data_IF_963696024185
#
_entry.id   IF_963696024185
#
_cell.length_a   1.000
_cell.length_b   1.000
_cell.length_c   1.000
_cell.angle_alpha   90.00
_cell.angle_beta   90.00
_cell.angle_gamma   90.00
#
_symmetry.space_group_name_H-M   'P 1'
#
loop_
_entity.id
_entity.type
_entity.pdbx_description
1 polymer ?
#
# COMPACT_ATOMS: atom_id res chain seq x y z
N UNK A 1 -20.62 9.66 12.76
CA UNK A 1 -19.55 10.86 12.50
C UNK A 1 -18.87 10.73 11.10
N UNK A 2 -18.98 11.73 9.99
CA UNK A 2 -18.79 11.44 8.78
C UNK A 2 -17.26 11.09 8.69
N UNK A 3 -16.99 9.84 8.63
CA UNK A 3 -15.51 9.42 8.10
C UNK A 3 -15.12 9.92 6.63
N UNK A 4 -14.63 11.29 6.84
CA UNK A 4 -14.57 12.10 5.51
C UNK A 4 -13.16 11.61 5.18
N UNK A 5 -13.41 10.04 4.19
CA UNK A 5 -11.77 9.49 3.83
C UNK A 5 -11.12 10.65 3.78
N UNK A 6 -9.63 10.46 4.06
CA UNK A 6 -8.30 11.63 3.88
C UNK A 6 -8.31 11.21 2.13
N UNK A 7 -7.96 12.02 1.44
CA UNK A 7 -7.86 12.46 0.10
C UNK A 7 -6.71 11.00 -0.56
N UNK A 8 -7.25 10.53 -1.73
CA UNK A 8 -5.91 9.36 -1.95
C UNK A 8 -4.78 9.55 -2.58
N UNK A 9 -3.81 9.15 -1.67
CA UNK A 9 -2.51 9.47 -1.85
C UNK A 9 -1.02 8.54 -3.10
N UNK A 10 -0.48 8.60 -3.64
CA UNK A 10 0.30 7.95 -4.31
C UNK A 10 1.74 7.82 -3.96
N UNK A 11 2.02 6.77 -3.60
CA UNK A 11 3.98 6.23 -2.64
C UNK A 11 4.43 5.74 -3.75
N UNK A 12 5.23 5.95 -4.70
CA UNK A 12 6.28 5.55 -5.53
C UNK A 12 7.22 4.78 -4.74
N UNK A 13 7.37 3.39 -5.03
CA UNK A 13 9.00 2.60 -4.37
C UNK A 13 8.64 2.28 -2.74
N UNK A 14 7.06 1.71 -2.60
CA UNK A 14 6.35 1.91 -0.98
C UNK A 14 7.23 0.94 -0.87
N UNK A 15 8.25 -0.04 -1.27
CA UNK A 15 9.07 -1.59 -0.62
C UNK A 15 9.93 -0.90 -0.22
N UNK A 16 10.48 0.50 -0.11
CA UNK A 16 11.62 0.87 0.29
C UNK A 16 11.56 1.12 2.09
N UNK A 17 12.77 1.19 2.32
CA UNK A 17 12.86 1.00 4.22
C UNK A 17 11.72 2.33 4.74
N UNK A 18 12.28 3.68 4.42
CA UNK A 18 11.79 4.38 4.79
C UNK A 18 9.43 4.94 3.93
N UNK A 19 9.66 4.36 2.59
CA UNK A 19 8.27 4.08 2.30
C UNK A 19 7.45 3.59 2.83
N UNK A 20 7.89 2.42 3.34
CA UNK A 20 6.46 1.14 4.03
C UNK A 20 5.96 2.19 5.13
N UNK A 21 7.20 2.37 6.07
CA UNK A 21 6.52 3.44 7.42
C UNK A 21 6.05 4.52 7.17
N UNK A 22 6.48 5.01 5.51
CA UNK A 22 5.47 6.72 5.46
C UNK A 22 3.82 6.18 4.90
N UNK A 23 3.89 4.61 4.05
CA UNK A 23 2.75 3.93 4.19
C UNK A 23 2.05 3.67 5.18
N UNK A 24 2.54 3.33 6.07
CA UNK A 24 1.70 2.86 7.54
C UNK A 24 1.16 4.03 8.22
N UNK A 25 1.65 5.19 7.95
CA UNK A 25 1.63 5.93 8.70
C UNK A 25 0.06 6.84 8.26
N UNK A 26 0.15 6.60 6.81
CA UNK A 26 -0.98 7.54 5.79
C UNK A 26 -2.24 6.90 6.31
N UNK A 27 -1.96 5.29 6.10
CA UNK A 27 -3.29 4.30 6.80
C UNK A 27 -3.77 4.70 8.00
N UNK A 28 -2.57 4.66 9.23
CA UNK A 28 -2.79 4.75 10.17
C UNK A 28 -4.10 5.92 10.26
N UNK A 29 -3.31 7.15 9.40
CA UNK A 29 -4.04 8.53 9.37
C UNK A 29 -5.56 9.00 8.97
N UNK A 30 -5.81 7.39 8.33
CA UNK A 30 -6.93 7.87 7.71
C UNK A 30 -7.34 7.64 6.03
N UNK A 31 -5.62 7.93 5.52
CA UNK A 31 -5.53 8.46 4.02
C UNK A 31 -6.16 6.48 3.14
N UNK A 32 -6.33 7.29 1.93
CA UNK A 32 -6.24 5.91 0.84
C UNK A 32 -5.29 5.86 0.13
N UNK A 33 -3.93 5.23 0.30
CA UNK A 33 -2.64 4.99 -0.07
C UNK A 33 -2.66 4.18 -1.22
N UNK A 34 -1.81 4.25 -2.48
CA UNK A 34 -1.56 3.58 -3.60
C UNK A 34 -0.17 3.50 -3.34
N UNK A 35 0.37 2.06 -3.34
CA UNK A 35 1.50 1.75 -3.62
C UNK A 35 2.52 1.59 -4.59
N UNK A 36 3.75 2.28 -5.45
CA UNK A 36 4.16 1.19 -6.60
C UNK A 36 5.38 0.73 -5.78
N UNK A 37 5.39 -0.86 -6.45
CA UNK A 37 7.17 -1.42 -6.41
C UNK A 37 6.91 -2.20 -7.62
N UNK A 38 8.56 -2.23 -7.28
CA UNK A 38 9.11 -2.88 -8.72
C UNK A 38 8.75 -4.27 -9.07
N UNK A 39 8.40 -4.72 -8.06
CA UNK A 39 8.24 -6.37 -8.65
C UNK A 39 7.75 -6.92 -7.10
N UNK A 40 5.68 -7.05 -8.21
CA UNK A 40 4.99 -7.56 -6.78
C UNK A 40 5.26 -8.77 -6.01
N UNK A 41 5.85 -9.98 -7.52
CA UNK A 41 6.40 -11.41 -6.93
C UNK A 41 6.66 -11.40 -5.91
N UNK A 42 7.65 -10.67 -5.75
CA UNK A 42 9.07 -10.76 -4.46
C UNK A 42 8.84 -10.60 -3.27
N UNK A 43 8.22 -11.53 -2.96
CA UNK A 43 7.55 -11.62 -1.25
C UNK A 43 8.45 -11.50 -0.24
N UNK A 44 9.58 -11.24 -0.04
CA UNK A 44 10.54 -11.08 0.38
C UNK A 44 10.70 -9.03 0.30
N UNK A 45 10.42 -8.81 -0.44
CA UNK A 45 10.64 -6.91 -0.50
C UNK A 45 8.81 -6.40 -0.01
N UNK A 46 8.25 -7.43 -0.42
CA UNK A 46 6.95 -6.54 -0.38
C UNK A 46 5.91 -7.11 0.78
N UNK A 47 6.59 -8.28 1.38
CA UNK A 47 5.34 -8.93 2.61
C UNK A 47 5.23 -7.68 3.35
N UNK A 48 5.82 -7.09 3.89
CA UNK A 48 6.21 -6.30 4.81
C UNK A 48 5.38 -5.10 4.45
N UNK A 49 4.80 -4.94 3.32
CA UNK A 49 3.60 -4.01 2.96
C UNK A 49 2.03 -4.49 2.75
N UNK A 50 2.20 -5.97 2.79
CA UNK A 50 0.84 -6.88 2.77
C UNK A 50 0.03 -6.58 4.64
N UNK A 51 1.51 -7.18 5.04
CA UNK A 51 1.14 -6.96 6.99
C UNK A 51 0.81 -5.78 7.23
N UNK A 52 0.45 -4.42 6.69
CA UNK A 52 0.47 -3.53 7.04
C UNK A 52 -1.04 -2.92 7.29
N UNK A 53 -1.60 -2.93 8.75
CA UNK A 53 -2.76 -2.96 9.22
C UNK A 53 -3.96 -1.88 8.27
N UNK A 54 -4.67 -2.14 7.99
CA UNK A 54 -5.47 -1.18 6.85
C UNK A 54 -5.31 -1.48 5.40
N UNK A 55 -3.67 -2.68 4.92
CA UNK A 55 -3.78 -2.87 3.56
C UNK A 55 -4.72 -3.47 3.21
N UNK A 56 -5.31 -4.64 3.14
CA UNK A 56 -6.57 -4.99 2.93
C UNK A 56 -7.56 -4.62 2.48
N UNK A 57 -7.82 -2.89 3.33
CA UNK A 57 -9.21 -2.47 3.09
C UNK A 57 -9.17 -0.67 2.49
N UNK A 58 -7.51 -0.48 2.45
CA UNK A 58 -7.44 0.47 1.85
C UNK A 58 -6.54 0.48 0.98
N UNK A 59 -6.84 -0.20 -0.70
CA UNK A 59 -6.10 -0.69 -1.85
C UNK A 59 -4.58 -0.27 -1.67
N UNK A 60 -3.63 -0.63 -1.67
CA UNK A 60 -2.05 -0.37 -2.16
C UNK A 60 -2.35 -1.10 -3.45
N UNK A 61 -2.97 -0.30 -4.53
CA UNK A 61 -2.59 -0.63 -6.13
C UNK A 61 -1.42 -0.67 -6.72
N UNK A 62 -0.41 -1.55 -6.85
CA UNK A 62 0.89 -2.32 -7.24
C UNK A 62 0.63 -2.11 -8.90
N UNK A 63 1.18 -0.65 -9.44
CA UNK A 63 1.44 -0.41 -10.61
C UNK A 63 3.30 -0.74 -11.15
N UNK A 64 2.55 -2.26 -11.08
CA UNK A 64 3.34 -2.93 -12.17
C UNK A 64 2.94 -3.46 -13.14
N UNK A 65 2.85 -2.93 -14.16
CA UNK A 65 2.20 -3.34 -15.65
C UNK A 65 0.97 -4.88 -15.43
N UNK A 66 0.09 -4.41 -15.82
CA UNK A 66 -1.34 -5.13 -15.74
C UNK A 66 -1.03 -6.76 -14.88
N UNK A 67 -2.36 -6.88 -14.52
CA UNK A 67 -3.19 -8.43 -13.84
C UNK A 67 -2.95 -8.32 -12.24
N UNK A 68 -3.97 -8.65 -12.05
CA UNK A 68 -4.86 -9.26 -10.84
C UNK A 68 -3.70 -10.88 -10.21
N UNK A 69 -4.17 -11.05 -9.07
CA UNK A 69 -5.18 -10.72 -7.90
C UNK A 69 -4.54 -11.91 -6.87
N UNK A 70 -4.64 -12.00 -5.61
CA UNK A 70 -4.17 -12.64 -4.65
C UNK A 70 -4.54 -12.21 -3.24
N UNK A 71 -5.99 -12.57 -3.23
CA UNK A 71 -6.89 -12.81 -1.83
C UNK A 71 -5.94 -14.07 -1.51
N UNK A 72 -5.04 -14.63 -0.11
CA UNK A 72 -4.96 -15.52 1.16
C UNK A 72 -5.11 -15.10 2.13
#
# INVERSE_FOLDING_TARGET
MANTAKGKVCVTGASGFIASWLVKRLLESGYHVLGTVRDPGNGKKVGHLWGLEGAKHRRIITLAQDGYEGQM
#
